data_IF_931411628843
#
_entry.id   IF_931411628843
#
_cell.length_a   1.000
_cell.length_b   1.000
_cell.length_c   1.000
_cell.angle_alpha   90.00
_cell.angle_beta   90.00
_cell.angle_gamma   90.00
#
_symmetry.space_group_name_H-M   'P 1'
#
loop_
_entity.id
_entity.type
_entity.pdbx_description
1 polymer ?
#
# COMPACT_ATOMS: atom_id res chain seq x y z
N UNK A 1 12.03 -4.55 34.19
CA UNK A 1 12.60 -4.82 35.25
C UNK A 1 11.62 -4.33 36.59
N UNK A 2 11.87 -5.21 37.73
CA UNK A 2 11.01 -5.22 38.92
C UNK A 2 12.27 -4.90 39.86
N UNK A 3 12.57 -3.98 40.72
CA UNK A 3 13.65 -3.57 41.63
C UNK A 3 15.29 -3.91 41.14
N UNK A 4 15.20 -3.61 39.92
CA UNK A 4 16.60 -3.29 39.00
C UNK A 4 17.28 -4.54 38.93
N UNK A 5 16.55 -5.80 39.00
CA UNK A 5 16.67 -7.07 38.68
C UNK A 5 16.27 -7.11 37.09
N UNK A 6 16.85 -7.67 36.08
CA UNK A 6 16.50 -8.33 34.80
C UNK A 6 15.50 -9.66 35.66
N UNK A 7 14.23 -10.01 34.92
CA UNK A 7 13.53 -10.91 35.53
C UNK A 7 12.99 -11.67 33.57
N UNK A 8 13.29 -12.99 33.80
CA UNK A 8 13.17 -13.65 32.76
C UNK A 8 11.56 -13.55 32.73
N UNK A 9 11.12 -13.19 31.48
CA UNK A 9 9.49 -13.30 31.56
C UNK A 9 9.04 -14.07 30.84
N UNK A 10 8.29 -15.25 30.98
CA UNK A 10 8.17 -16.40 29.55
C UNK A 10 6.89 -15.51 28.88
N UNK A 11 6.97 -14.49 28.39
CA UNK A 11 6.71 -13.92 27.22
C UNK A 11 7.03 -13.95 26.43
N UNK A 12 7.08 -14.50 25.73
CA UNK A 12 7.89 -14.29 23.97
C UNK A 12 7.56 -12.92 23.43
N UNK A 13 8.54 -12.08 23.69
CA UNK A 13 8.72 -10.82 22.74
C UNK A 13 8.65 -11.18 21.17
N UNK A 14 8.03 -11.14 20.13
CA UNK A 14 7.84 -11.43 18.95
C UNK A 14 8.52 -10.62 18.04
N UNK A 15 9.83 -10.22 18.29
CA UNK A 15 10.44 -9.29 17.06
C UNK A 15 9.96 -9.59 15.85
N UNK A 16 9.57 -10.09 15.21
CA UNK A 16 9.10 -9.61 14.01
C UNK A 16 7.35 -11.03 13.46
N UNK A 17 6.90 -10.11 13.23
CA UNK A 17 5.72 -10.59 12.88
C UNK A 17 5.69 -11.50 11.97
N UNK A 18 5.55 -13.08 11.93
CA UNK A 18 5.73 -14.21 10.92
C UNK A 18 4.68 -14.41 10.31
N UNK A 19 3.35 -13.43 10.39
CA UNK A 19 2.48 -13.79 9.42
C UNK A 19 1.98 -12.22 9.12
N UNK A 20 2.35 -11.48 8.20
CA UNK A 20 2.26 -9.97 7.63
C UNK A 20 0.50 -9.63 7.65
N UNK A 21 0.23 -8.57 7.92
CA UNK A 21 -1.29 -8.50 7.52
C UNK A 21 -1.84 -8.62 5.97
N UNK A 22 -0.83 -8.14 5.18
CA UNK A 22 -1.36 -8.49 4.01
C UNK A 22 -1.20 -10.25 3.15
N UNK A 23 -0.53 -11.08 3.63
CA UNK A 23 -0.99 -12.09 3.71
C UNK A 23 -2.02 -12.97 4.16
N UNK A 24 -2.55 -12.37 5.07
CA UNK A 24 -4.02 -12.68 6.03
C UNK A 24 -5.14 -12.62 4.73
N UNK A 25 -6.44 -13.32 5.02
CA UNK A 25 -7.41 -12.63 4.19
C UNK A 25 -8.29 -11.71 4.35
N UNK A 26 -8.48 -10.97 4.03
CA UNK A 26 -9.21 -9.51 4.41
C UNK A 26 -10.36 -10.03 5.24
N UNK A 27 -10.71 -11.07 4.79
CA UNK A 27 -12.41 -11.42 5.45
C UNK A 27 -11.75 -12.07 7.23
N UNK A 28 -10.58 -11.89 7.55
CA UNK A 28 -10.14 -12.39 8.71
C UNK A 28 -9.35 -11.00 9.56
N UNK A 29 -9.84 -9.80 9.11
CA UNK A 29 -9.17 -8.91 9.48
C UNK A 29 -10.36 -8.07 9.27
N UNK A 30 -10.17 -6.76 10.69
CA UNK A 30 -10.75 -5.99 11.21
C UNK A 30 -10.07 -4.63 10.52
N UNK A 31 -11.18 -3.09 10.45
CA UNK A 31 -10.75 -2.20 10.05
C UNK A 31 -9.22 -1.28 10.78
N UNK A 32 -9.84 -1.46 12.33
CA UNK A 32 -8.58 -1.19 13.17
C UNK A 32 -7.15 -2.18 12.88
N UNK A 33 -6.83 -3.26 12.38
CA UNK A 33 -5.83 -4.23 12.27
C UNK A 33 -5.13 -3.55 11.17
N UNK A 34 -6.00 -2.67 10.03
CA UNK A 34 -5.65 -1.75 8.66
C UNK A 34 -4.90 -0.27 9.28
N UNK A 35 -6.13 0.02 10.53
CA UNK A 35 -5.54 1.26 10.94
C UNK A 35 -3.94 0.75 11.92
N UNK A 36 -4.28 -0.35 12.34
CA UNK A 36 -2.88 0.03 13.41
C UNK A 36 -1.51 0.06 12.28
N UNK A 37 -1.79 -1.34 11.58
CA UNK A 37 -0.50 -1.45 10.40
C UNK A 37 -0.14 -0.20 9.96
N UNK A 38 -1.06 0.68 9.31
CA UNK A 38 -0.65 1.76 8.86
C UNK A 38 0.09 2.86 9.87
N UNK A 39 -0.24 2.98 11.30
CA UNK A 39 0.07 3.54 11.70
C UNK A 39 1.77 3.18 12.49
N UNK A 40 1.80 1.61 11.92
CA UNK A 40 3.30 1.45 12.51
C UNK A 40 4.39 1.39 11.65
N UNK A 41 3.75 1.45 10.37
CA UNK A 41 4.18 1.77 8.90
C UNK A 41 4.70 3.19 8.78
N UNK A 42 3.93 4.31 9.49
CA UNK A 42 3.98 5.49 9.01
C UNK A 42 3.52 6.20 10.59
N UNK A 43 4.31 6.15 11.40
CA UNK A 43 4.51 6.50 13.17
C UNK A 43 3.62 8.39 12.80
N UNK A 44 4.20 8.97 11.85
CA UNK A 44 4.06 10.39 11.31
C UNK A 44 3.16 10.88 10.55
N UNK A 45 2.33 9.99 10.03
CA UNK A 45 1.01 10.05 8.87
C UNK A 45 -0.36 10.15 9.56
N UNK A 46 -1.31 11.21 9.56
CA UNK A 46 -2.56 11.13 9.80
C UNK A 46 -3.12 9.35 9.35
N UNK A 47 -4.34 9.63 9.29
CA UNK A 47 -5.05 8.38 9.84
C UNK A 47 -5.92 8.23 8.31
N UNK A 48 -5.24 7.11 7.22
CA UNK A 48 -5.84 6.74 6.06
C UNK A 48 -6.88 7.32 5.72
N UNK A 49 -7.57 8.09 4.10
CA UNK A 49 -8.84 7.86 3.64
C UNK A 49 -9.31 6.56 3.90
N UNK A 50 -8.71 6.12 2.92
CA UNK A 50 -9.10 4.34 3.34
C UNK A 50 -8.05 3.72 2.36
N UNK A 51 -8.52 2.19 2.40
CA UNK A 51 -7.62 1.07 1.80
C UNK A 51 -8.01 0.18 1.42
N UNK A 52 -7.10 -0.79 -0.10
CA UNK A 52 -7.21 -1.83 -1.10
C UNK A 52 -6.48 -2.79 -0.47
N UNK A 53 -7.13 -3.77 0.00
CA UNK A 53 -6.35 -5.28 0.16
C UNK A 53 -6.03 -6.09 -1.54
N UNK A 54 -4.94 -6.20 -1.79
CA UNK A 54 -4.23 -6.83 -2.57
C UNK A 54 -4.70 -8.35 -2.35
N UNK A 55 -4.97 -9.33 -2.88
CA UNK A 55 -5.14 -10.50 -2.31
C UNK A 55 -5.23 -11.37 -3.97
N UNK A 56 -4.22 -11.57 -4.69
CA UNK A 56 -4.31 -12.48 -6.24
C UNK A 56 -3.37 -13.31 -6.25
N UNK A 57 -4.00 -15.21 -6.64
CA UNK A 57 -3.09 -16.37 -6.78
C UNK A 57 -3.37 -16.28 -8.40
N UNK A 58 -3.64 -15.78 -9.27
CA UNK A 58 -4.25 -15.86 -10.66
C UNK A 58 -4.40 -14.85 -11.49
N UNK A 59 -3.64 -14.61 -12.80
CA UNK A 59 -2.72 -15.11 -13.34
C UNK A 59 -1.09 -15.06 -13.21
N UNK A 60 -0.84 -14.54 -11.56
CA UNK A 60 0.37 -14.11 -11.09
C UNK A 60 0.01 -13.39 -9.60
N UNK A 61 0.94 -14.41 -8.52
CA UNK A 61 0.75 -13.96 -7.13
C UNK A 61 0.91 -12.15 -6.75
N UNK A 62 -0.08 -11.90 -5.62
CA UNK A 62 0.31 -10.27 -5.71
C UNK A 62 -0.69 -10.59 -4.13
N UNK A 63 -0.17 -9.98 -3.70
CA UNK A 63 -0.57 -9.33 -1.99
C UNK A 63 -0.59 -8.30 -1.58
N UNK A 64 -1.02 -7.39 -0.82
CA UNK A 64 -0.68 -6.04 -0.15
C UNK A 64 -1.72 -5.72 0.10
N UNK A 65 -1.59 -4.17 0.68
CA UNK A 65 -2.19 -3.39 1.17
C UNK A 65 -2.05 -2.14 0.82
N UNK A 66 -2.75 -1.02 0.07
CA UNK A 66 -2.78 -0.08 -0.28
C UNK A 66 -3.47 0.78 0.04
N UNK A 67 -2.72 2.33 1.14
CA UNK A 67 -3.70 3.58 1.24
C UNK A 67 -3.90 4.49 0.69
N UNK A 68 -5.41 5.41 0.70
CA UNK A 68 -5.07 6.45 0.32
C UNK A 68 -4.82 7.60 1.79
N UNK A 69 -3.71 7.92 1.32
CA UNK A 69 -2.99 8.99 2.48
C UNK A 69 -4.08 10.28 2.65
N UNK A 70 -3.79 11.39 3.48
CA UNK A 70 -4.28 12.24 3.66
C UNK A 70 -3.36 13.28 3.15
N UNK A 71 -3.24 13.70 2.10
CA UNK A 71 -1.96 14.63 1.67
C UNK A 71 -2.32 16.32 2.57
N UNK A 72 -1.36 16.57 3.27
CA UNK A 72 -1.61 18.24 3.70
C UNK A 72 -0.45 18.80 3.16
N UNK A 73 0.79 18.41 2.51
CA UNK A 73 1.50 19.24 2.07
C UNK A 73 2.74 18.29 0.85
N UNK A 74 3.47 18.95 -0.17
CA UNK A 74 4.21 18.17 -0.63
C UNK A 74 5.09 17.85 -0.22
N UNK A 75 5.94 17.92 1.37
CA UNK A 75 6.45 17.31 2.19
C UNK A 75 6.36 15.66 2.06
N UNK A 76 5.22 15.50 2.08
CA UNK A 76 4.02 14.36 2.86
C UNK A 76 4.83 13.41 1.89
N UNK A 77 4.10 13.67 0.42
CA UNK A 77 4.56 12.75 -0.71
C UNK A 77 6.24 11.79 -1.04
N UNK A 78 6.96 12.94 -0.60
CA UNK A 78 8.50 12.45 -0.93
C UNK A 78 9.02 11.36 0.78
N UNK A 79 8.68 11.38 1.72
CA UNK A 79 8.53 10.51 3.23
C UNK A 79 7.89 8.87 2.85
N UNK A 80 6.73 8.86 2.39
CA UNK A 80 6.51 8.09 2.39
C UNK A 80 5.55 6.91 0.92
N UNK A 81 6.36 5.86 1.07
CA UNK A 81 6.33 5.58 -0.51
C UNK A 81 5.89 3.73 -0.31
N UNK A 82 5.45 3.26 -1.30
CA UNK A 82 5.17 2.13 -1.69
C UNK A 82 6.19 1.04 -1.06
N UNK A 83 5.94 0.08 -0.03
CA UNK A 83 7.13 -0.95 0.14
C UNK A 83 7.03 -2.03 -0.61
N UNK A 84 8.10 -2.29 -1.39
CA UNK A 84 8.14 -3.64 -2.22
C UNK A 84 8.72 -4.79 -1.52
N UNK A 85 7.86 -6.06 -1.33
CA UNK A 85 8.34 -6.92 -1.13
C UNK A 85 8.41 -8.00 -2.29
N UNK A 86 9.10 -9.12 -1.69
CA UNK A 86 9.16 -10.50 -2.81
C UNK A 86 9.27 -11.70 -1.38
N UNK A 87 8.33 -12.60 -1.35
CA UNK A 87 7.95 -13.48 -0.54
C UNK A 87 8.34 -13.05 0.95
N UNK A 88 7.59 -11.59 1.76
CA UNK A 88 8.19 -11.18 2.72
C UNK A 88 9.04 -10.68 3.08
N UNK A 89 10.57 -10.48 1.95
CA UNK A 89 11.53 -9.95 1.84
C UNK A 89 11.38 -8.54 1.35
N UNK A 90 11.78 -7.56 2.16
CA UNK A 90 11.53 -5.99 1.79
C UNK A 90 12.96 -6.13 0.45
N UNK A 91 12.47 -5.73 -0.46
CA UNK A 91 13.52 -5.33 -2.29
C UNK A 91 13.45 -3.89 -1.75
N UNK A 92 12.41 -2.75 -2.15
CA UNK A 92 12.83 -1.64 -2.23
C UNK A 92 11.32 -0.62 -1.89
N UNK A 93 12.08 0.44 -1.99
CA UNK A 93 10.27 1.18 -1.89
C UNK A 93 10.15 2.18 -3.11
N UNK A 94 11.21 1.56 -4.20
CA UNK A 94 11.42 2.99 -4.80
C UNK A 94 10.18 1.61 -6.05
N UNK A 95 9.27 1.84 -6.18
CA UNK A 95 7.84 1.63 -7.26
C UNK A 95 7.52 2.27 -8.70
N UNK A 96 8.91 3.12 -8.75
CA UNK A 96 8.81 3.39 -10.24
C UNK A 96 8.36 2.56 -11.46
N UNK A 97 7.69 2.42 -12.38
CA UNK A 97 7.71 1.53 -13.57
C UNK A 97 7.09 -0.03 -12.96
N UNK A 98 6.81 -0.16 -11.59
CA UNK A 98 6.22 -1.03 -10.97
C UNK A 98 4.21 -1.11 -10.88
N UNK A 99 4.22 0.38 -10.61
CA UNK A 99 2.92 1.07 -10.55
C UNK A 99 2.52 2.23 -11.30
N UNK A 100 1.84 2.65 -11.93
CA UNK A 100 1.17 4.14 -12.52
C UNK A 100 1.84 5.14 -11.21
N UNK A 101 2.04 6.11 -12.04
CA UNK A 101 2.91 7.27 -11.77
C UNK A 101 1.75 8.16 -10.78
N UNK A 102 0.57 7.98 -10.95
CA UNK A 102 -0.56 8.31 -10.09
C UNK A 102 -1.00 7.36 -8.79
N UNK A 103 -0.33 6.49 -8.46
CA UNK A 103 -0.33 5.15 -7.34
C UNK A 103 0.96 5.37 -6.78
N UNK A 104 1.86 6.47 -7.68
CA UNK A 104 2.84 6.40 -6.28
C UNK A 104 2.88 7.81 -5.27
N UNK A 105 1.75 8.05 -5.45
CA UNK A 105 1.36 8.83 -3.89
C UNK A 105 0.46 7.54 -2.98
N UNK A 106 0.09 6.65 -3.58
CA UNK A 106 -0.05 6.04 -2.06
C UNK A 106 1.18 5.46 -1.56
N UNK A 107 -0.18 5.20 -0.42
CA UNK A 107 1.44 4.19 0.61
C UNK A 107 1.13 2.80 0.63
N UNK A 108 1.58 2.25 1.50
CA UNK A 108 1.44 0.53 1.44
C UNK A 108 2.46 -0.26 1.63
N UNK A 109 1.91 -1.47 1.13
CA UNK A 109 2.73 -2.43 0.89
C UNK A 109 2.20 -4.11 -0.62
N UNK A 110 3.42 -3.88 -1.03
CA UNK A 110 2.60 -4.79 -2.49
C UNK A 110 4.29 -6.14 -2.40
N UNK A 111 3.47 -7.02 -2.19
CA UNK A 111 4.25 -8.66 -2.00
C UNK A 111 4.14 -9.29 -2.98
N UNK A 112 5.09 -9.74 -4.21
CA UNK A 112 4.87 -10.47 -4.92
C UNK A 112 5.98 -11.06 -5.39
N UNK A 113 6.15 -12.40 -6.16
CA UNK A 113 6.96 -13.20 -6.14
C UNK A 113 7.36 -13.20 -7.54
N UNK A 114 6.24 -12.54 -8.49
CA UNK A 114 6.95 -12.48 -9.67
C UNK A 114 7.36 -11.22 -10.02
N UNK A 115 7.77 -10.30 -9.16
CA UNK A 115 8.58 -9.23 -9.57
C UNK A 115 9.80 -9.74 -9.22
N UNK A 116 10.86 -9.27 -9.76
CA UNK A 116 12.36 -9.68 -10.03
C UNK A 116 13.18 -9.50 -9.16
N UNK A 117 14.03 -9.57 -8.06
CA UNK A 117 14.52 -9.07 -6.92
C UNK A 117 15.75 -8.32 -7.61
N UNK A 118 16.64 -8.82 -8.49
CA UNK A 118 18.03 -7.87 -8.66
C UNK A 118 17.93 -7.23 -10.15
N UNK A 119 16.34 -6.25 -10.27
CA UNK A 119 17.00 -6.05 -11.99
C UNK A 119 17.26 -4.50 -12.02
N UNK A 120 17.77 -3.76 -12.74
CA UNK A 120 17.96 -2.09 -13.02
C UNK A 120 15.82 -1.47 -13.11
N UNK A 121 15.83 -0.68 -12.80
CA UNK A 121 14.71 0.35 -12.74
C UNK A 121 14.03 -0.20 -14.57
N UNK A 122 14.61 0.06 -14.82
CA UNK A 122 14.61 -0.05 -17.19
C UNK A 122 13.95 -1.46 -17.24
N UNK A 123 14.85 -2.58 -16.93
CA UNK A 123 14.34 -3.47 -16.96
C UNK A 123 12.59 -4.04 -16.45
N UNK A 124 12.99 -3.60 -14.69
CA UNK A 124 11.14 -3.57 -14.35
C UNK A 124 10.17 -2.67 -15.59
N UNK A 125 10.55 -1.49 -16.41
CA UNK A 125 9.36 -1.42 -16.84
C UNK A 125 9.19 -2.28 -18.28
N UNK A 126 10.12 -2.98 -18.28
CA UNK A 126 10.18 -3.63 -20.04
C UNK A 126 9.23 -5.02 -19.49
N UNK A 127 9.25 -5.95 -18.39
CA UNK A 127 9.20 -6.76 -17.88
C UNK A 127 7.78 -7.15 -17.78
N UNK A 128 6.64 -7.92 -18.62
CA UNK A 128 5.46 -8.13 -19.17
C UNK A 128 4.18 -8.37 -17.70
N UNK A 129 5.17 -9.30 -16.20
CA UNK A 129 4.64 -9.40 -15.36
C UNK A 129 4.13 -8.43 -14.62
N UNK A 130 5.61 -7.53 -14.54
CA UNK A 130 5.05 -6.30 -14.05
C UNK A 130 4.08 -5.36 -15.09
N UNK A 131 3.92 -5.13 -15.42
CA UNK A 131 2.73 -4.61 -16.32
C UNK A 131 1.14 -5.05 -16.16
N UNK A 132 1.61 -6.38 -16.00
CA UNK A 132 0.17 -6.89 -15.87
C UNK A 132 -0.36 -6.59 -14.15
N UNK A 133 0.91 -6.98 -13.58
CA UNK A 133 0.52 -5.90 -11.96
C UNK A 133 -0.10 -5.11 -11.80
N UNK A 134 0.63 -4.24 -12.44
CA UNK A 134 0.67 -2.66 -12.42
C UNK A 134 -1.19 -2.38 -13.13
N UNK A 135 -1.37 -3.13 -14.07
CA UNK A 135 -3.15 -2.81 -14.89
C UNK A 135 -4.22 -3.52 -13.66
N UNK A 136 -3.34 -4.62 -13.22
CA UNK A 136 -4.13 -5.03 -12.04
C UNK A 136 -4.59 -3.82 -10.95
N UNK A 137 -3.59 -3.48 -10.73
CA UNK A 137 -3.63 -2.58 -9.19
C UNK A 137 -4.48 -1.21 -9.62
N UNK A 138 -4.30 -0.57 -11.03
CA UNK A 138 -5.03 0.60 -11.40
C UNK A 138 -6.48 0.10 -11.43
N UNK A 139 -6.91 -1.10 -12.15
CA UNK A 139 -8.35 -1.59 -11.91
C UNK A 139 -8.44 -1.69 -10.86
N UNK A 140 -7.92 -2.40 -9.57
CA UNK A 140 -8.67 -2.78 -8.56
C UNK A 140 -8.63 -0.74 -7.79
N UNK A 141 -8.02 0.02 -7.92
CA UNK A 141 -7.89 1.20 -7.46
C UNK A 141 -9.50 1.91 -8.13
N UNK A 142 -9.41 1.71 -9.70
CA UNK A 142 -10.66 2.43 -10.23
C UNK A 142 -11.92 1.78 -9.37
N UNK A 143 -11.78 0.56 -9.47
CA UNK A 143 -13.08 -0.14 -9.07
C UNK A 143 -13.59 0.30 -7.63
N UNK A 144 -12.50 0.67 -6.91
CA UNK A 144 -12.61 0.73 -5.18
C UNK A 144 -13.13 2.36 -5.33
N UNK A 145 -12.67 2.98 -6.20
CA UNK A 145 -12.70 4.62 -6.53
C UNK A 145 -14.50 4.98 -6.58
N UNK A 146 -14.86 3.79 -8.01
CA UNK A 146 -16.45 3.51 -8.24
C UNK A 146 -16.75 3.12 -6.67
N UNK A 147 -16.88 2.32 -6.20
CA UNK A 147 -17.71 1.73 -5.20
C UNK A 147 -17.70 2.55 -4.24
N UNK A 148 -16.94 3.18 -4.19
CA UNK A 148 -17.06 4.54 -2.88
C UNK A 148 -18.28 5.59 -3.04
N UNK A 149 -17.72 5.84 -4.28
CA UNK A 149 -18.64 7.17 -5.16
C UNK A 149 -20.07 6.70 -5.08
N UNK A 150 -20.36 5.71 -5.75
CA UNK A 150 -21.72 4.91 -5.60
C UNK A 150 -22.32 4.39 -4.35
N UNK A 151 -21.78 3.68 -3.44
CA UNK A 151 -22.41 3.15 -1.89
C UNK A 151 -22.33 4.33 -1.10
N UNK A 152 -21.34 5.36 -0.99
CA UNK A 152 -21.02 6.20 0.18
C UNK A 152 -20.76 7.47 -0.39
N UNK A 153 -22.10 8.35 -1.07
CA UNK A 153 -21.79 9.57 -1.99
C UNK A 153 -21.54 10.70 -1.02
N UNK A 154 -21.57 10.73 0.21
CA UNK A 154 -21.54 11.72 1.40
C UNK A 154 -19.90 11.59 1.94
N UNK A 155 -19.38 10.54 2.06
CA UNK A 155 -17.84 9.89 2.38
C UNK A 155 -17.23 10.98 1.73
N UNK A 156 -17.41 10.45 0.50
CA UNK A 156 -16.70 10.79 -1.00
C UNK A 156 -17.02 12.52 -0.79
N UNK A 157 -17.81 12.73 -0.74
CA UNK A 157 -17.76 14.30 -1.08
C UNK A 157 -16.83 14.78 0.01
N UNK A 158 -17.24 14.48 1.07
CA UNK A 158 -16.04 14.90 2.46
C UNK A 158 -14.55 14.68 2.35
N UNK A 159 -14.62 13.55 1.68
CA UNK A 159 -13.20 13.51 1.58
C UNK A 159 -12.47 14.16 -0.37
N UNK A 160 -13.51 14.25 -1.01
CA UNK A 160 -13.70 15.45 -2.08
C UNK A 160 -11.93 15.87 -2.54
N UNK A 161 -11.86 16.64 -1.54
CA UNK A 161 -10.52 17.60 -1.50
C UNK A 161 -9.46 17.08 -1.21
N UNK A 162 -9.67 16.06 -0.47
CA UNK A 162 -8.26 15.34 -0.68
C UNK A 162 -8.08 13.68 -1.41
N UNK A 163 -8.98 13.68 -2.48
CA UNK A 163 -8.86 12.74 -3.34
C UNK A 163 -8.84 13.58 -4.74
N UNK A 164 -9.18 14.43 -4.76
CA UNK A 164 -9.03 15.17 -6.33
C UNK A 164 -8.03 15.62 -6.59
N UNK A 165 -6.67 15.11 -5.48
CA UNK A 165 -5.34 15.54 -5.71
C UNK A 165 -5.07 14.50 -6.84
N UNK A 166 -5.35 12.91 -6.05
CA UNK A 166 -4.98 12.21 -6.90
C UNK A 166 -5.94 11.72 -8.27
N UNK A 167 -6.73 12.13 -8.50
CA UNK A 167 -7.73 12.60 -9.59
C UNK A 167 -6.92 13.29 -10.77
N UNK A 168 -6.23 14.88 -10.53
CA UNK A 168 -6.30 15.76 -11.06
C UNK A 168 -4.34 15.50 -11.41
N UNK A 169 -3.48 14.93 -10.36
CA UNK A 169 -2.29 14.23 -11.09
C UNK A 169 -2.51 13.28 -12.58
N UNK A 170 -3.51 12.55 -12.73
CA UNK A 170 -3.77 11.76 -13.89
C UNK A 170 -4.20 12.51 -15.12
N UNK A 171 -5.22 13.44 -14.88
CA UNK A 171 -5.81 14.49 -15.35
C UNK A 171 -5.02 15.09 -16.21
N UNK A 172 -3.53 16.01 -15.73
CA UNK A 172 -2.91 16.91 -15.77
C UNK A 172 -2.21 15.91 -16.87
N UNK A 173 -1.79 14.75 -16.82
CA UNK A 173 -0.70 14.01 -17.42
C UNK A 173 -1.31 13.98 -19.03
N UNK A 174 -2.65 13.76 -19.18
CA UNK A 174 -3.50 13.43 -20.10
C UNK A 174 -3.31 14.27 -21.36
N UNK A 175 -2.94 15.23 -20.78
CA UNK A 175 -3.24 16.57 -21.78
C UNK A 175 -1.47 17.40 -21.83
N UNK A 176 -0.45 16.66 -21.93
CA UNK A 176 0.52 16.86 -22.22
C UNK A 176 0.72 16.31 -23.49
#
# INVERSE_FOLDING_TARGET
LKDGKQVETDEDNLINDTCPIWTKKPSDLKEEDYKKFYRDLYPMADEPLFWIHLNVDYPFNLTGVLYFPKIKSNIDLQRNKIQLYCNQVYVTDSVEGIVPDFLTLLHGVIDSPDIPLNVSRSYLQSDSNVKKISTYITKKVSDRLQSIFKNDRKEFEEKWDDLKIFINYEIGRASC
#
